data_IF_576079121662
#
_entry.id   IF_576079121662
#
_cell.length_a   1.000
_cell.length_b   1.000
_cell.length_c   1.000
_cell.angle_alpha   90.00
_cell.angle_beta   90.00
_cell.angle_gamma   90.00
#
_symmetry.space_group_name_H-M   'P 1'
#
loop_
_entity.id
_entity.type
_entity.pdbx_description
1 polymer ?
#
# COMPACT_ATOMS: atom_id res chain seq x y z
N UNK A 1 4.87 -2.36 -7.39
CA UNK A 1 5.01 -1.66 -6.18
C UNK A 1 6.75 -1.18 -5.68
N UNK A 2 6.07 -0.18 -5.75
CA UNK A 2 7.42 0.82 -5.99
C UNK A 2 8.42 0.31 -4.48
N UNK A 3 8.01 0.76 -2.89
CA UNK A 3 8.74 0.72 -2.15
C UNK A 3 8.93 -0.60 -1.67
N UNK A 4 7.71 -1.75 -1.66
CA UNK A 4 8.04 -2.80 -0.81
C UNK A 4 9.01 -3.89 -2.38
N UNK A 5 9.50 -3.23 -3.01
CA UNK A 5 10.21 -3.74 -4.18
C UNK A 5 11.63 -3.37 -4.10
N UNK A 6 11.76 -2.35 -4.03
CA UNK A 6 13.41 -1.11 -3.50
C UNK A 6 13.73 -2.35 -1.97
N UNK A 7 12.83 -2.55 -0.76
CA UNK A 7 12.95 -3.27 0.45
C UNK A 7 13.45 -4.72 0.32
N UNK A 8 13.31 -5.46 -1.09
CA UNK A 8 13.86 -6.17 -1.55
C UNK A 8 15.12 -6.87 -1.95
N UNK A 9 14.99 -5.75 -2.99
CA UNK A 9 16.44 -5.63 -3.22
C UNK A 9 17.15 -5.32 -2.64
N UNK A 10 17.32 -4.32 -1.23
CA UNK A 10 17.94 -4.14 -0.42
C UNK A 10 18.34 -5.18 0.48
N UNK A 11 17.10 -5.81 0.72
CA UNK A 11 17.94 -7.01 1.36
C UNK A 11 18.20 -7.85 0.60
N UNK A 12 18.13 -8.71 -0.09
CA UNK A 12 19.10 -8.83 -1.67
C UNK A 12 20.42 -8.89 -1.73
N UNK A 13 20.63 -7.62 -1.72
CA UNK A 13 21.86 -7.30 -1.57
C UNK A 13 22.53 -7.67 -0.45
N UNK A 14 21.89 -7.06 0.50
CA UNK A 14 22.49 -7.52 2.17
C UNK A 14 22.45 -9.34 2.44
N UNK A 15 22.25 -10.01 1.21
CA UNK A 15 22.42 -11.67 1.37
C UNK A 15 21.01 -11.80 3.02
N UNK A 16 19.84 -11.18 3.27
CA UNK A 16 19.12 -11.03 4.36
C UNK A 16 17.60 -11.79 3.54
N UNK A 17 17.58 -12.65 4.23
CA UNK A 17 16.68 -13.90 3.77
C UNK A 17 15.04 -13.43 3.98
N UNK A 18 14.33 -12.59 3.58
CA UNK A 18 12.77 -12.19 3.56
C UNK A 18 11.71 -13.46 3.60
N UNK A 19 11.02 -13.38 4.44
CA UNK A 19 9.95 -14.77 4.48
C UNK A 19 8.73 -14.05 3.84
N UNK A 20 8.01 -12.58 4.43
CA UNK A 20 7.03 -12.01 4.32
C UNK A 20 7.01 -11.12 3.02
N UNK A 21 8.35 -10.61 2.60
CA UNK A 21 7.98 -9.63 1.60
C UNK A 21 7.84 -9.88 0.11
N UNK A 22 8.81 -10.99 -0.26
CA UNK A 22 8.06 -11.89 -1.05
C UNK A 22 6.65 -11.92 -1.35
N UNK A 23 6.05 -12.78 -0.47
CA UNK A 23 4.42 -13.02 -0.31
C UNK A 23 3.57 -11.27 -0.55
N UNK A 24 4.14 -10.44 0.03
CA UNK A 24 3.48 -9.35 -0.17
C UNK A 24 3.54 -8.61 -1.59
N UNK A 25 4.82 -8.85 -2.09
CA UNK A 25 4.97 -8.69 -3.88
C UNK A 25 4.03 -9.14 -4.37
N UNK A 26 3.95 -10.51 -4.21
CA UNK A 26 2.69 -11.10 -5.03
C UNK A 26 1.41 -11.09 -4.88
N UNK A 27 0.95 -10.55 -3.62
CA UNK A 27 -0.25 -9.69 -3.79
C UNK A 27 -0.51 -8.42 -3.91
N UNK A 28 0.71 -7.83 -4.16
CA UNK A 28 0.22 -6.41 -4.52
C UNK A 28 0.48 -6.66 -6.36
N UNK A 29 1.13 -7.32 -6.40
CA UNK A 29 1.28 -7.37 -8.21
C UNK A 29 -0.36 -8.24 -8.77
N UNK A 30 -0.86 -9.11 -7.86
CA UNK A 30 -2.00 -9.68 -8.20
C UNK A 30 -3.11 -8.49 -7.91
N UNK A 31 -2.97 -7.57 -7.32
CA UNK A 31 -3.51 -6.13 -7.14
C UNK A 31 -3.62 -5.40 -8.35
N UNK A 32 -2.79 -5.36 -8.86
CA UNK A 32 -2.29 -4.49 -10.23
C UNK A 32 -3.06 -5.01 -11.29
N UNK A 33 -2.84 -6.35 -11.54
CA UNK A 33 -3.32 -7.12 -12.50
C UNK A 33 -5.14 -7.66 -12.52
N UNK A 34 -5.41 -7.05 -11.38
CA UNK A 34 -6.89 -6.95 -11.48
C UNK A 34 -7.46 -5.60 -11.13
N UNK A 35 -7.12 -4.89 -10.68
CA UNK A 35 -7.78 -3.51 -10.36
C UNK A 35 -6.77 -2.02 -11.63
N UNK A 36 -5.77 -2.51 -11.68
CA UNK A 36 -4.60 -1.57 -12.28
C UNK A 36 -3.84 -1.53 -11.46
N UNK A 37 -2.56 -0.81 -12.28
CA UNK A 37 -0.99 -0.09 -11.97
C UNK A 37 -1.44 1.67 -10.94
N UNK A 38 -2.48 1.89 -11.49
CA UNK A 38 -2.99 3.41 -10.88
C UNK A 38 -3.76 3.44 -9.55
N UNK A 39 -4.52 2.22 -9.38
CA UNK A 39 -5.21 1.83 -7.66
C UNK A 39 -4.53 1.85 -6.82
N UNK A 40 -5.14 2.62 -5.49
CA UNK A 40 -4.58 3.03 -4.16
C UNK A 40 -4.19 1.93 -3.41
N UNK A 41 -3.05 1.89 -2.82
CA UNK A 41 -2.37 0.84 -2.56
C UNK A 41 -3.39 0.37 -0.89
N UNK A 42 -4.04 0.91 -0.22
CA UNK A 42 -5.34 0.48 0.73
C UNK A 42 -6.53 -0.23 0.08
N UNK A 43 -6.37 -0.19 -1.05
CA UNK A 43 -7.72 -1.07 -2.04
C UNK A 43 -7.18 -2.33 -2.26
N UNK A 44 -6.08 -2.92 -1.86
CA UNK A 44 -5.52 -4.30 -1.79
C UNK A 44 -6.41 -5.04 -0.93
N UNK A 45 -7.48 -4.53 -0.32
CA UNK A 45 -8.40 -5.40 0.36
C UNK A 45 -9.51 -5.31 -0.68
N UNK A 46 -9.96 -5.16 -1.35
CA UNK A 46 -10.62 -5.52 -2.42
C UNK A 46 -10.46 -6.91 -3.02
N UNK A 47 -9.22 -7.41 -2.98
CA UNK A 47 -9.11 -8.51 -3.21
C UNK A 47 -9.67 -9.83 -2.01
N UNK A 48 -10.06 -9.45 -1.00
CA UNK A 48 -10.85 -10.06 0.11
C UNK A 48 -12.16 -9.66 0.25
N UNK A 49 -12.51 -8.58 -0.21
CA UNK A 49 -14.02 -8.14 -0.70
C UNK A 49 -14.58 -9.04 -1.53
N UNK A 50 -13.90 -9.46 -2.74
CA UNK A 50 -14.59 -9.95 -4.11
C UNK A 50 -14.53 -11.46 -3.62
N UNK A 51 -13.33 -11.87 -3.37
CA UNK A 51 -13.28 -13.53 -2.56
C UNK A 51 -14.79 -13.52 -1.84
N UNK A 52 -14.95 -12.86 -0.71
CA UNK A 52 -15.46 -12.87 0.18
C UNK A 52 -17.22 -12.48 -0.26
N UNK A 53 -17.74 -11.83 -0.72
CA UNK A 53 -18.38 -10.87 -0.64
C UNK A 53 -19.15 -9.68 0.24
N UNK A 54 -17.91 -10.09 1.12
CA UNK A 54 -17.76 -8.67 2.19
C UNK A 54 -17.56 -7.37 1.84
N UNK A 55 -18.79 -6.27 2.51
CA UNK A 55 -18.15 -5.24 2.36
C UNK A 55 -16.98 -4.60 3.56
N UNK A 56 -16.28 -4.30 3.57
CA UNK A 56 -15.30 -4.11 4.31
C UNK A 56 -15.15 -2.54 5.57
N UNK A 57 -15.94 -1.17 4.17
CA UNK A 57 -15.93 -0.25 4.42
C UNK A 57 -17.10 0.28 5.56
N UNK A 58 -16.40 1.08 6.61
CA UNK A 58 -17.07 1.22 7.70
C UNK A 58 -18.48 1.79 7.38
N UNK A 59 -19.47 2.31 8.04
CA UNK A 59 -20.04 3.39 7.92
C UNK A 59 -19.59 4.65 8.27
N UNK A 60 -19.65 5.66 7.40
CA UNK A 60 -19.28 7.20 7.48
C UNK A 60 -17.77 7.28 7.09
N UNK A 61 -17.51 6.06 6.50
CA UNK A 61 -15.76 6.40 5.66
C UNK A 61 -15.98 5.98 3.88
N UNK A 62 -15.64 7.64 3.37
CA UNK A 62 -15.99 7.69 1.99
C UNK A 62 -15.25 6.57 1.15
N UNK A 63 -15.84 6.27 -0.16
CA UNK A 63 -15.15 5.71 -0.93
C UNK A 63 -13.64 5.61 -1.47
N UNK A 64 -13.61 7.31 -1.29
CA UNK A 64 -12.12 8.19 -2.17
C UNK A 64 -11.96 8.86 -0.66
N UNK A 65 -10.73 9.25 -0.35
CA UNK A 65 -10.29 10.27 1.08
C UNK A 65 -9.87 11.48 -0.19
N UNK A 66 -10.69 12.76 0.28
CA UNK A 66 -10.08 13.75 -0.15
C UNK A 66 -9.49 14.35 0.64
N UNK A 67 -8.09 15.13 0.33
CA UNK A 67 -7.42 16.32 1.27
C UNK A 67 -8.09 17.28 0.58
N UNK A 68 -8.38 17.85 1.73
CA UNK A 68 -9.14 19.72 1.31
C UNK A 68 -7.99 20.89 2.04
N UNK A 69 -6.56 20.21 2.67
CA UNK A 69 -6.12 21.10 3.02
C UNK A 69 -4.77 21.84 1.58
N UNK A 70 -4.72 22.49 1.43
CA UNK A 70 -3.65 23.61 0.43
C UNK A 70 -2.61 22.76 0.31
N UNK A 71 -2.03 22.64 -0.80
CA UNK A 71 -0.46 22.51 -1.18
C UNK A 71 0.31 23.54 -0.17
N UNK A 72 1.31 22.81 0.57
CA UNK A 72 2.03 23.68 1.51
C UNK A 72 3.67 22.92 0.89
N UNK A 73 4.62 23.73 1.03
CA UNK A 73 6.06 23.81 1.03
C UNK A 73 6.64 22.96 2.48
N UNK A 74 6.86 21.14 1.92
CA UNK A 74 7.87 20.59 3.15
C UNK A 74 8.71 20.86 3.94
N UNK A 75 8.46 20.87 5.17
CA UNK A 75 9.49 21.79 6.29
C UNK A 75 9.85 20.70 7.24
N UNK A 76 11.30 20.50 7.92
CA UNK A 76 11.83 19.56 8.36
C UNK A 76 10.82 19.64 9.84
N UNK A 77 10.75 18.50 10.56
CA UNK A 77 9.93 18.46 11.93
C UNK A 77 11.43 17.82 12.24
N UNK A 78 11.50 18.94 13.76
CA UNK A 78 12.76 18.91 14.57
C UNK A 78 11.57 18.40 15.70
N UNK A 79 11.67 17.03 16.23
CA UNK A 79 11.34 16.14 16.86
C UNK A 79 12.08 16.82 18.27
N UNK A 80 11.51 17.41 19.29
CA UNK A 80 11.95 17.79 20.82
C UNK A 80 11.98 16.29 21.76
N UNK A 81 13.51 16.07 22.00
CA UNK A 81 13.46 14.48 22.86
C UNK A 81 13.20 15.13 24.26
#
# INVERSE_FOLDING_TARGET
AKDIGLFQKVADSANVPLEMNPLLISIFNDGIERYGSRELSPNIIKRLEDATGLDIRAPGFPPEMTDDEPEEAGREIIVRR
#
